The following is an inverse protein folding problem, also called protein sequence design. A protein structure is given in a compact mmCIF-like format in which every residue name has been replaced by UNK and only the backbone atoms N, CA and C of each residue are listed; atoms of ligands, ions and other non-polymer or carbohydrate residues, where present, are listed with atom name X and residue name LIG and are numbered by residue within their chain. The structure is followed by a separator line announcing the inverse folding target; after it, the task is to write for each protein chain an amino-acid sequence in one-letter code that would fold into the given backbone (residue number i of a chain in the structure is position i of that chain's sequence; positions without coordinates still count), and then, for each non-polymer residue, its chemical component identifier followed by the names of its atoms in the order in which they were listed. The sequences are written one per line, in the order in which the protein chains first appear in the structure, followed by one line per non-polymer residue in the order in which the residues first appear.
data_IF_942450920925
#
_entry.id   IF_942450920925
#
_cell.length_a   1.000
_cell.length_b   1.000
_cell.length_c   1.000
_cell.angle_alpha   90.00
_cell.angle_beta   90.00
_cell.angle_gamma   90.00
#
_symmetry.space_group_name_H-M   'P 1'
#
loop_
_entity.id
_entity.type
_entity.pdbx_description
1 polymer ?
#
# COMPACT_ATOMS: atom_id res chain seq x y z
N UNK A 1 -4.76 13.75 -12.12
CA UNK A 1 -3.97 14.82 -13.03
C UNK A 1 -2.49 13.75 -12.57
N UNK A 2 -1.61 13.80 -13.39
CA UNK A 2 -0.07 13.52 -13.09
C UNK A 2 0.45 14.33 -12.20
N UNK A 3 0.32 15.04 -12.27
CA UNK A 3 0.80 16.71 -11.09
C UNK A 3 0.40 15.69 -9.74
N UNK A 4 -0.86 15.11 -9.81
CA UNK A 4 -1.02 14.43 -8.40
C UNK A 4 -1.05 13.40 -7.87
N UNK A 5 -0.58 12.49 -8.75
CA UNK A 5 -0.02 11.14 -8.93
C UNK A 5 1.35 11.67 -8.38
N UNK A 6 2.31 12.29 -8.46
CA UNK A 6 3.54 12.68 -8.33
C UNK A 6 3.57 13.42 -6.67
N UNK A 7 2.54 14.41 -6.40
CA UNK A 7 2.15 14.87 -5.21
C UNK A 7 2.29 13.64 -4.35
N UNK A 8 1.57 12.64 -4.33
CA UNK A 8 1.54 11.56 -3.56
C UNK A 8 2.86 10.49 -3.87
N UNK A 9 3.14 10.35 -4.96
CA UNK A 9 4.33 9.86 -4.73
C UNK A 9 6.03 10.01 -4.05
N UNK A 10 5.46 11.44 -3.87
CA UNK A 10 6.87 12.10 -3.16
C UNK A 10 6.45 11.95 -1.49
N UNK A 11 5.35 11.82 -1.17
CA UNK A 11 5.21 11.18 0.38
C UNK A 11 5.12 10.02 0.73
N UNK A 12 5.23 8.95 -0.40
CA UNK A 12 5.96 7.47 -0.35
C UNK A 12 7.02 7.43 0.00
N UNK A 13 7.62 6.08 0.77
CA UNK A 13 8.86 5.99 0.77
C UNK A 13 9.50 5.32 -0.61
N UNK A 14 8.51 4.45 -1.06
CA UNK A 14 8.64 4.18 -2.73
C UNK A 14 9.16 5.21 -3.94
N UNK A 15 9.03 6.44 -4.04
CA UNK A 15 8.76 7.37 -4.71
C UNK A 15 8.05 7.57 -5.77
N UNK A 16 7.31 6.56 -5.78
CA UNK A 16 6.01 6.56 -7.10
C UNK A 16 4.81 6.00 -6.86
N UNK A 17 3.94 6.44 -7.84
CA UNK A 17 2.28 6.34 -7.41
C UNK A 17 2.22 4.67 -7.77
N UNK A 18 1.56 3.59 -6.42
CA UNK A 18 1.22 2.42 -7.18
C UNK A 18 0.34 2.14 -8.11
N UNK A 19 0.72 1.40 -8.37
CA UNK A 19 -0.01 0.74 -9.55
C UNK A 19 -1.52 -0.70 -9.11
N UNK A 20 -2.83 -0.40 -9.45
CA UNK A 20 -3.96 -1.36 -9.09
C UNK A 20 -2.89 -2.73 -8.11
N UNK A 21 -2.51 -3.65 -9.09
CA UNK A 21 -1.72 -4.29 -8.86
C UNK A 21 -1.47 -4.68 -7.33
N UNK A 22 -0.83 -3.66 -7.03
CA UNK A 22 0.24 -3.49 -5.98
C UNK A 22 -1.06 -3.98 -4.39
N UNK A 23 -1.71 -3.42 -4.38
CA UNK A 23 -3.05 -3.91 -3.70
C UNK A 23 -3.62 -5.23 -3.86
N UNK A 24 -3.50 -5.78 -5.00
CA UNK A 24 -4.06 -7.29 -5.35
C UNK A 24 -3.55 -8.08 -4.64
N UNK A 25 -2.13 -8.00 -4.01
CA UNK A 25 -0.96 -8.66 -3.67
C UNK A 25 -1.43 -9.25 -1.87
N UNK A 26 -1.63 -8.00 -1.33
CA UNK A 26 -2.20 -8.42 0.50
C UNK A 26 -3.44 -8.51 0.46
N UNK A 27 -4.36 -7.79 -0.46
CA UNK A 27 -5.75 -8.63 -0.77
C UNK A 27 -5.84 -9.80 -0.81
N UNK A 28 -4.79 -10.66 -1.85
CA UNK A 28 -4.88 -11.95 -1.83
C UNK A 28 -3.96 -12.84 -0.75
N UNK A 29 -3.13 -12.40 -0.64
CA UNK A 29 -2.33 -12.61 1.44
C UNK A 29 -3.58 -13.04 2.07
N UNK A 30 -4.39 -11.88 2.18
CA UNK A 30 -5.69 -11.79 3.55
C UNK A 30 -6.57 -13.06 3.53
N UNK A 31 -6.84 -13.46 1.50
CA UNK A 31 -7.83 -13.80 1.22
C UNK A 31 -7.80 -15.18 0.88
N UNK A 32 -6.01 -15.48 1.05
CA UNK A 32 -5.34 -17.28 1.27
C UNK A 32 -5.65 -17.43 2.67
N UNK A 33 -5.28 -18.91 2.38
CA UNK A 33 -5.02 -19.86 3.55
C UNK A 33 -3.41 -19.32 4.42
N UNK A 34 -2.44 -17.97 3.79
CA UNK A 34 -1.65 -17.17 4.45
C UNK A 34 -2.19 -16.64 5.50
N UNK A 35 -3.44 -16.00 4.81
CA UNK A 35 -4.28 -15.40 5.62
C UNK A 35 -4.90 -15.65 6.53
N UNK A 36 -5.43 -16.90 7.21
CA UNK A 36 -6.33 -18.09 7.86
C UNK A 36 -6.58 -17.66 9.35
N UNK A 37 -5.51 -17.03 9.90
CA UNK A 37 -5.45 -16.58 11.19
C UNK A 37 -5.40 -14.79 10.84
N UNK A 38 -5.45 -14.22 10.43
CA UNK A 38 -5.39 -12.47 10.57
C UNK A 38 -6.55 -12.34 10.53
N UNK A 39 -6.64 -11.61 11.79
CA UNK A 39 -8.51 -11.00 12.15
C UNK A 39 -8.21 -9.66 12.78
N UNK A 40 -9.19 -8.95 12.38
CA UNK A 40 -9.52 -7.51 13.45
C UNK A 40 -8.07 -6.65 13.46
N UNK A 41 -7.40 -6.74 12.10
CA UNK A 41 -6.38 -5.50 11.74
C UNK A 41 -6.46 -5.14 10.93
N UNK A 42 -5.70 -3.75 10.70
CA UNK A 42 -5.71 -3.05 9.53
C UNK A 42 -4.28 -3.09 8.75
N UNK A 43 -4.18 -3.77 7.44
CA UNK A 43 -2.76 -3.76 7.11
C UNK A 43 -2.75 -2.43 6.04
N UNK A 44 -1.75 -1.27 6.61
CA UNK A 44 -1.48 -0.86 5.86
C UNK A 44 -0.31 -0.75 4.56
N UNK A 45 -0.95 -0.55 3.30
CA UNK A 45 -0.21 -0.82 1.66
C UNK A 45 -0.51 0.61 1.17
N UNK A 46 0.43 1.17 1.67
CA UNK A 46 0.90 2.74 1.19
C UNK A 46 1.82 3.43 0.43
N UNK A 47 3.47 2.51 0.27
CA UNK A 47 4.53 2.49 -0.05
C UNK A 47 5.11 3.21 0.88
N UNK A 48 4.94 3.32 2.18
CA UNK A 48 5.58 3.98 3.25
C UNK A 48 5.18 5.17 4.00
N UNK A 49 3.79 5.53 2.88
CA UNK A 49 3.66 7.25 3.24
C UNK A 49 3.25 7.16 4.88
N UNK A 50 2.44 6.83 5.68
CA UNK A 50 1.98 6.70 6.87
C UNK A 50 3.08 7.06 7.97
N UNK A 51 4.46 6.56 7.74
CA UNK A 51 5.51 6.41 8.56
C UNK A 51 6.64 7.07 8.20
N UNK A 52 6.63 7.50 6.68
CA UNK A 52 7.65 8.54 5.93
C UNK A 52 7.60 9.75 6.99
N UNK A 53 8.72 9.82 8.03
CA UNK A 53 8.63 10.89 8.35
C UNK A 53 9.54 12.06 7.66
N UNK A 54 9.33 12.28 6.46
CA UNK A 54 9.66 13.66 5.77
C UNK A 54 9.23 15.00 5.61
#
# INVERSE_FOLDING_TARGET
NDEEKQYFADRTAVKRWAAPRELAGPALLLASEAGSYITGQGIVVDGGAAINVL
#
